data_IF_432006820911
#
_entry.id   IF_432006820911
#
_cell.length_a   1.000
_cell.length_b   1.000
_cell.length_c   1.000
_cell.angle_alpha   90.00
_cell.angle_beta   90.00
_cell.angle_gamma   90.00
#
_symmetry.space_group_name_H-M   'P 1'
#
loop_
_entity.id
_entity.type
_entity.pdbx_description
1 polymer ?
#
# COMPACT_ATOMS: atom_id res chain seq x y z
N UNK A 1 6.12 -3.03 13.08
CA UNK A 1 4.89 -2.32 14.20
C UNK A 1 3.76 -2.59 13.56
N UNK A 2 2.92 -2.40 14.30
CA UNK A 2 1.27 -3.03 13.85
C UNK A 2 0.47 -1.52 13.93
N UNK A 3 -0.34 -1.25 12.72
CA UNK A 3 -1.23 -0.26 12.84
C UNK A 3 -2.53 -0.79 12.21
N UNK A 4 -3.32 -0.13 13.27
CA UNK A 4 -5.26 -0.53 13.29
C UNK A 4 -5.46 1.06 12.18
N UNK A 5 -6.40 0.17 11.61
CA UNK A 5 -7.00 0.70 10.40
C UNK A 5 -7.97 1.66 11.06
N UNK A 6 -8.04 3.08 10.68
CA UNK A 6 -9.23 3.90 11.35
C UNK A 6 -10.16 4.18 10.67
N UNK A 7 -11.16 4.96 10.74
CA UNK A 7 -12.41 5.51 9.35
C UNK A 7 -11.54 6.69 8.70
N UNK A 8 -12.05 6.56 7.98
CA UNK A 8 -11.51 7.71 6.81
C UNK A 8 -9.84 7.58 6.80
N UNK A 9 -9.29 6.22 7.26
CA UNK A 9 -7.60 5.91 6.31
C UNK A 9 -7.54 5.47 5.05
N UNK A 10 -6.70 5.67 4.56
CA UNK A 10 -6.07 4.94 3.22
C UNK A 10 -4.70 4.64 3.23
N UNK A 11 -3.87 3.93 2.57
CA UNK A 11 -2.81 3.36 2.23
C UNK A 11 -2.07 4.61 2.44
N UNK A 12 -2.20 5.75 1.54
CA UNK A 12 -1.56 6.93 1.49
C UNK A 12 -1.72 7.84 2.42
N UNK A 13 -2.62 7.58 3.45
CA UNK A 13 -2.86 8.62 4.31
C UNK A 13 -1.79 8.00 5.15
N UNK A 14 -2.12 6.79 6.10
CA UNK A 14 -0.97 6.08 6.68
C UNK A 14 0.53 6.01 6.22
N UNK A 15 0.56 5.57 5.32
CA UNK A 15 2.26 5.66 5.35
C UNK A 15 2.32 7.46 4.95
N UNK A 16 1.87 8.52 4.83
CA UNK A 16 2.12 9.79 5.20
C UNK A 16 2.72 10.29 6.27
N UNK A 17 1.95 9.49 7.34
CA UNK A 17 1.79 9.68 9.02
C UNK A 17 3.67 9.48 9.18
N UNK A 18 4.47 10.50 10.06
CA UNK A 18 5.36 11.04 10.53
C UNK A 18 5.52 9.51 11.11
N UNK A 19 5.33 9.12 11.87
CA UNK A 19 5.34 7.87 12.69
C UNK A 19 5.33 6.12 12.15
N UNK A 20 4.92 6.37 10.90
CA UNK A 20 5.22 5.37 10.21
C UNK A 20 5.82 5.50 9.02
N UNK A 21 5.96 6.11 7.83
CA UNK A 21 7.34 6.99 7.00
C UNK A 21 7.26 8.38 6.95
N UNK A 22 6.27 9.02 6.70
CA UNK A 22 6.67 10.76 6.53
C UNK A 22 6.09 10.38 5.60
N UNK A 23 6.09 9.92 4.27
CA UNK A 23 5.87 9.90 2.75
C UNK A 23 5.00 9.02 2.48
N UNK A 24 3.73 9.32 2.12
CA UNK A 24 2.64 8.86 1.58
C UNK A 24 2.82 7.89 -0.06
N UNK A 25 4.04 8.07 -0.70
CA UNK A 25 4.59 7.22 -2.07
C UNK A 25 5.06 6.23 -1.48
N UNK A 26 4.90 5.86 -0.11
CA UNK A 26 5.66 4.51 0.36
C UNK A 26 4.56 3.66 0.81
N UNK A 27 3.16 4.28 0.24
CA UNK A 27 2.11 3.31 0.46
C UNK A 27 1.72 1.78 0.05
N UNK A 28 2.81 1.52 -0.71
CA UNK A 28 3.20 0.55 -1.54
C UNK A 28 3.44 -0.81 -0.71
N UNK A 29 4.39 -0.24 0.12
CA UNK A 29 5.55 -1.51 1.32
C UNK A 29 4.21 -1.37 2.14
N UNK A 30 3.38 -1.04 2.47
CA UNK A 30 1.93 -1.19 3.39
C UNK A 30 1.08 -2.13 2.99
N UNK A 31 1.09 -2.23 1.34
CA UNK A 31 0.39 -2.81 0.73
C UNK A 31 0.93 -4.33 0.60
N UNK A 32 2.26 -4.43 -0.34
CA UNK A 32 3.30 -5.51 -0.20
C UNK A 32 3.46 -6.32 0.77
N UNK A 33 3.40 -5.64 2.17
CA UNK A 33 3.68 -6.12 3.31
C UNK A 33 2.25 -6.93 3.74
N UNK A 34 1.31 -6.41 3.50
CA UNK A 34 0.07 -7.20 4.16
C UNK A 34 -1.04 -7.59 2.72
N UNK A 35 -0.55 -7.76 1.57
CA UNK A 35 -1.32 -8.24 0.57
C UNK A 35 -2.31 -9.71 1.06
N UNK A 36 -2.07 -10.45 1.79
CA UNK A 36 -2.89 -11.51 2.05
C UNK A 36 -3.71 -10.76 3.18
N UNK A 37 -4.01 -9.73 3.39
CA UNK A 37 -4.95 -8.97 3.76
C UNK A 37 -5.76 -8.15 3.56
N UNK A 38 -4.96 -7.45 2.31
CA UNK A 38 -5.50 -6.13 1.57
C UNK A 38 -5.99 -6.59 0.01
N UNK A 39 -6.92 -6.79 -0.57
CA UNK A 39 -7.42 -7.36 -2.02
C UNK A 39 -7.25 -6.26 -2.80
N UNK A 40 -7.00 -4.97 -2.61
CA UNK A 40 -7.01 -3.93 -3.12
C UNK A 40 -7.02 -2.84 -1.97
N UNK A 41 -5.51 -2.19 -2.83
CA UNK A 41 -5.48 -1.00 -2.23
C UNK A 41 -5.84 0.41 -1.63
N UNK A 42 -7.11 0.42 -2.12
CA UNK A 42 -8.30 1.35 -2.34
C UNK A 42 -9.54 0.84 -1.30
N UNK A 43 -9.67 -0.47 -1.00
CA UNK A 43 -10.41 -1.18 -0.38
C UNK A 43 -10.00 -1.31 0.89
N UNK A 44 -9.42 -0.79 2.08
CA UNK A 44 -9.54 -0.99 3.24
C UNK A 44 -9.98 -0.40 4.13
N UNK A 45 -10.53 -1.01 5.14
CA UNK A 45 -11.73 -1.44 6.29
C UNK A 45 -10.98 -1.24 7.72
N UNK A 46 -11.69 -0.14 8.29
CA UNK A 46 -11.50 -0.17 10.03
C UNK A 46 -11.76 -1.09 10.93
N UNK A 47 -10.95 -0.94 11.52
CA UNK A 47 -10.26 -2.27 12.37
C UNK A 47 -9.38 -3.69 11.76
N UNK A 48 -9.10 -3.32 10.24
CA UNK A 48 -7.61 -3.97 9.81
C UNK A 48 -6.78 -3.91 11.18
N UNK A 49 -5.04 -4.84 10.70
CA UNK A 49 -4.25 -4.40 11.37
C UNK A 49 -3.57 -4.89 10.91
N UNK A 50 -2.45 -3.70 9.80
CA UNK A 50 -1.41 -3.64 9.03
C UNK A 50 -0.19 -4.16 9.88
N UNK A 51 0.69 -4.89 9.27
CA UNK A 51 1.71 -4.91 9.55
C UNK A 51 3.09 -3.54 8.79
N UNK A 52 3.48 -3.09 9.59
CA UNK A 52 4.34 -1.88 9.12
C UNK A 52 5.87 -2.00 9.24
N UNK A 53 6.70 -2.39 8.12
CA UNK A 53 7.85 -2.54 7.96
C UNK A 53 8.52 -0.97 8.66
N UNK A 54 9.67 -1.19 9.34
CA UNK A 54 10.23 0.16 10.09
C UNK A 54 11.38 0.65 9.53
N UNK A 55 11.66 -0.42 8.88
CA UNK A 55 13.26 0.02 8.16
C UNK A 55 13.23 -0.80 6.15
N UNK A 56 12.52 -0.41 5.56
CA UNK A 56 12.72 -1.51 4.82
C UNK A 56 14.12 -0.70 3.94
N UNK A 57 14.39 -1.37 2.89
CA UNK A 57 15.76 -1.65 1.83
C UNK A 57 15.63 -0.38 1.04
N UNK A 58 16.59 0.01 0.90
CA UNK A 58 16.80 1.47 0.11
C UNK A 58 15.76 0.84 -1.32
N UNK A 59 15.94 -0.54 -1.67
CA UNK A 59 15.48 -0.74 -2.82
C UNK A 59 14.01 -1.21 -3.21
N UNK A 60 13.32 -1.39 -1.95
CA UNK A 60 12.28 -1.53 -1.49
C UNK A 60 11.28 -0.22 -1.49
N UNK A 61 12.06 0.96 -0.80
CA UNK A 61 11.70 2.55 -0.68
C UNK A 61 11.35 2.95 -2.36
N UNK A 62 12.74 2.82 -3.02
CA UNK A 62 12.44 3.17 -4.54
C UNK A 62 11.50 2.75 -5.46
N UNK A 63 11.44 1.30 -4.93
CA UNK A 63 10.36 0.07 -5.76
C UNK A 63 8.85 0.56 -5.50
N UNK A 64 8.68 0.96 -4.22
CA UNK A 64 7.22 1.71 -3.57
C UNK A 64 7.21 3.28 -4.64
N UNK A 65 8.43 4.39 -4.21
CA UNK A 65 8.07 5.50 -4.70
C UNK A 65 8.06 5.63 -6.58
N UNK A 66 8.72 4.85 -7.25
CA UNK A 66 8.56 4.43 -8.51
C UNK A 66 6.92 3.72 -8.77
N UNK A 67 6.49 2.65 -8.44
CA UNK A 67 5.07 2.20 -8.17
C UNK A 67 4.46 3.27 -8.20
N UNK A 68 4.07 4.25 -6.86
CA UNK A 68 3.11 5.13 -6.52
C UNK A 68 3.38 6.65 -7.43
N UNK A 69 4.51 6.46 -8.07
CA UNK A 69 4.34 7.79 -8.97
C UNK A 69 4.01 7.46 -10.51
N UNK A 70 4.26 6.26 -11.05
CA UNK A 70 4.03 5.69 -12.02
C UNK A 70 2.54 5.32 -12.29
N UNK A 71 1.91 4.94 -11.11
CA UNK A 71 0.17 4.79 -10.68
C UNK A 71 -0.34 5.95 -11.21
N UNK A 72 0.44 7.37 -11.53
CA UNK A 72 -0.63 8.57 -11.37
C UNK A 72 -1.59 9.10 -10.58
N UNK A 73 -2.26 10.16 -10.27
CA UNK A 73 -3.12 10.30 -9.10
C UNK A 73 -4.34 9.63 -9.38
N UNK A 74 -4.82 9.07 -7.90
CA UNK A 74 -5.53 8.25 -7.48
C UNK A 74 -7.02 8.78 -8.08
N UNK A 75 -7.60 7.64 -8.58
CA UNK A 75 -8.77 7.75 -9.85
C UNK A 75 -9.61 6.69 -9.08
N UNK A 76 -10.21 7.15 -7.79
CA UNK A 76 -11.24 6.47 -7.15
C UNK A 76 -11.96 5.55 -7.82
N UNK A 77 -11.80 4.54 -7.90
CA UNK A 77 -12.97 3.33 -8.58
C UNK A 77 -12.59 2.24 -9.20
N UNK A 78 -11.37 1.48 -9.51
CA UNK A 78 -11.04 0.57 -10.21
C UNK A 78 -9.77 0.00 -9.94
N UNK A 79 -9.77 -1.67 -9.08
CA UNK A 79 -8.82 -1.95 -9.24
C UNK A 79 -7.91 -1.74 -9.85
N UNK A 80 -6.61 -1.13 -9.83
CA UNK A 80 -5.69 -0.99 -11.12
C UNK A 80 -4.63 -2.37 -11.17
N UNK A 81 -4.54 -2.55 -12.47
CA UNK A 81 -3.95 -3.65 -12.99
C UNK A 81 -2.24 -3.61 -12.50
N UNK A 82 -1.87 -2.50 -12.39
CA UNK A 82 -0.74 -2.31 -11.66
C UNK A 82 -0.54 -2.79 -10.31
N UNK A 83 -1.01 -2.06 -9.93
CA UNK A 83 -0.98 -2.97 -8.53
C UNK A 83 -0.48 -4.49 -8.28
N UNK A 84 -1.52 -5.04 -8.68
CA UNK A 84 -1.28 -6.89 -9.10
C UNK A 84 0.27 -7.03 -9.84
N UNK A 85 0.65 -6.36 -10.97
CA UNK A 85 1.94 -6.07 -11.53
C UNK A 85 2.77 -5.94 -10.19
N UNK A 86 2.95 -4.83 -9.70
CA UNK A 86 3.82 -4.52 -7.92
C UNK A 86 3.92 -5.37 -7.35
N UNK A 87 2.45 -6.67 -7.08
CA UNK A 87 2.68 -7.59 -6.49
C UNK A 87 3.36 -8.98 -6.94
N UNK A 88 3.86 -8.94 -7.99
CA UNK A 88 4.67 -9.90 -8.76
C UNK A 88 3.80 -11.10 -9.68
N UNK A 89 2.42 -10.75 -9.85
CA UNK A 89 1.40 -10.84 -10.98
C UNK A 89 1.23 -12.63 -10.41
N UNK A 90 0.13 -12.24 -9.35
CA UNK A 90 -0.42 -14.42 -9.76
C UNK A 90 -1.86 -14.15 -9.99
N UNK A 91 -2.27 -14.30 -11.34
CA UNK A 91 -3.10 -14.32 -11.60
C UNK A 91 -3.89 -15.67 -11.95
N UNK A 92 -4.27 -15.77 -10.35
CA UNK A 92 -5.67 -16.60 -10.76
C UNK A 92 -7.25 -15.68 -10.87
N UNK A 93 -7.29 -16.30 -12.35
CA UNK A 93 -8.61 -15.90 -12.49
C UNK A 93 -9.46 -17.42 -12.24
N UNK A 94 -10.47 -16.94 -10.75
CA UNK A 94 -11.15 -18.68 -10.43
C UNK A 94 -13.05 -17.63 -11.12
#
# INVERSE_FOLDING_TARGET
MQYTVVRGDSLWKISGKPEIYGNPYEWPLIYKNNADKIRDADLIYPGQVFSIVRNPSQEEVDAAIHHARTRGAWSLGVVEDSDRAYLGGKLELH
#
